data_IF_416166077279
#
_entry.id   IF_416166077279
#
_cell.length_a   1.000
_cell.length_b   1.000
_cell.length_c   1.000
_cell.angle_alpha   90.00
_cell.angle_beta   90.00
_cell.angle_gamma   90.00
#
_symmetry.space_group_name_H-M   'P 1'
#
loop_
_entity.id
_entity.type
_entity.pdbx_description
1 polymer ?
#
# COMPACT_ATOMS: atom_id res chain seq x y z
N UNK A 1 -70.70 16.33 -100.83
CA UNK A 1 -71.10 15.82 -99.44
C UNK A 1 -69.40 15.17 -99.18
N UNK A 2 -68.75 14.35 -99.59
CA UNK A 2 -67.86 13.77 -99.35
C UNK A 2 -66.47 14.67 -98.52
N UNK A 3 -66.50 16.20 -99.79
CA UNK A 3 -65.27 16.70 -98.97
C UNK A 3 -65.63 17.56 -97.52
N UNK A 4 -66.67 18.14 -97.45
CA UNK A 4 -66.98 17.95 -95.82
C UNK A 4 -66.84 16.93 -94.46
N UNK A 5 -66.85 15.81 -95.40
CA UNK A 5 -66.31 14.60 -94.47
C UNK A 5 -65.37 14.58 -94.60
N UNK A 6 -64.38 14.45 -95.57
CA UNK A 6 -63.02 14.39 -95.36
C UNK A 6 -62.13 15.48 -94.39
N UNK A 7 -63.17 16.74 -94.37
CA UNK A 7 -62.64 17.98 -93.36
C UNK A 7 -63.02 17.69 -92.11
N UNK A 8 -64.21 17.13 -91.35
CA UNK A 8 -64.52 16.39 -90.22
C UNK A 8 -63.81 15.54 -89.79
N UNK A 9 -63.34 14.77 -90.36
CA UNK A 9 -62.27 13.25 -90.55
C UNK A 9 -60.58 14.23 -89.82
N UNK A 10 -60.46 14.90 -90.77
CA UNK A 10 -59.18 15.59 -90.01
C UNK A 10 -59.22 16.70 -89.28
N UNK A 11 -60.58 17.54 -88.65
CA UNK A 11 -60.47 17.81 -87.31
C UNK A 11 -60.61 17.11 -86.51
N UNK A 12 -61.18 16.15 -86.63
CA UNK A 12 -61.55 14.97 -85.48
C UNK A 12 -60.04 14.19 -85.27
N UNK A 13 -59.20 13.95 -86.45
CA UNK A 13 -57.77 13.65 -86.15
C UNK A 13 -57.35 14.20 -85.32
N UNK A 14 -56.65 15.64 -85.46
CA UNK A 14 -56.14 16.73 -85.07
C UNK A 14 -56.33 17.06 -83.39
N UNK A 15 -57.91 16.96 -83.43
CA UNK A 15 -58.63 17.40 -82.18
C UNK A 15 -58.10 15.85 -81.23
N UNK A 16 -58.30 14.62 -81.41
CA UNK A 16 -58.03 13.16 -80.98
C UNK A 16 -56.80 13.45 -80.28
N UNK A 17 -55.81 14.01 -81.33
CA UNK A 17 -54.03 14.25 -80.87
C UNK A 17 -53.82 14.89 -80.08
N UNK A 18 -54.82 16.15 -80.38
CA UNK A 18 -54.46 17.28 -79.00
C UNK A 18 -55.08 16.83 -77.50
N UNK A 19 -56.02 16.17 -78.03
CA UNK A 19 -56.50 15.29 -76.45
C UNK A 19 -55.20 14.63 -75.73
N UNK A 20 -55.26 13.54 -76.87
CA UNK A 20 -53.69 12.52 -76.36
C UNK A 20 -52.38 13.13 -76.14
N UNK A 21 -52.18 14.07 -76.49
CA UNK A 21 -50.75 15.22 -76.28
C UNK A 21 -50.97 15.87 -74.72
N UNK A 22 -52.39 16.48 -74.69
CA UNK A 22 -52.63 17.08 -73.43
C UNK A 22 -52.93 16.06 -72.16
N UNK A 23 -53.74 14.85 -72.93
CA UNK A 23 -53.50 13.47 -71.73
C UNK A 23 -52.12 13.11 -71.30
N UNK A 24 -51.31 13.06 -71.94
CA UNK A 24 -49.62 12.96 -71.58
C UNK A 24 -48.97 13.71 -70.82
N UNK A 25 -49.31 14.93 -71.31
CA UNK A 25 -48.21 16.26 -70.74
C UNK A 25 -49.13 16.31 -69.46
N UNK A 26 -50.34 15.92 -68.80
CA UNK A 26 -51.13 15.84 -67.58
C UNK A 26 -50.77 14.75 -66.95
N UNK A 27 -50.22 13.73 -67.31
CA UNK A 27 -50.02 12.38 -66.36
C UNK A 27 -48.53 12.67 -66.05
N UNK A 28 -47.74 13.50 -67.33
CA UNK A 28 -46.14 13.41 -66.81
C UNK A 28 -46.26 14.53 -65.80
N UNK A 29 -46.62 15.49 -65.81
CA UNK A 29 -46.79 16.67 -64.82
C UNK A 29 -47.20 16.35 -63.15
N UNK A 30 -47.96 15.40 -63.86
CA UNK A 30 -48.64 14.71 -62.04
C UNK A 30 -47.56 13.69 -61.55
N UNK A 31 -46.64 13.16 -62.22
CA UNK A 31 -45.70 12.15 -62.02
C UNK A 31 -44.87 13.41 -61.35
N UNK A 32 -44.47 13.98 -61.65
CA UNK A 32 -43.30 14.87 -61.19
C UNK A 32 -44.10 15.73 -60.34
N UNK A 33 -45.13 16.33 -59.98
CA UNK A 33 -45.56 16.54 -58.48
C UNK A 33 -45.91 15.51 -57.62
N UNK A 34 -45.60 14.29 -58.23
CA UNK A 34 -45.85 13.52 -56.81
C UNK A 34 -44.04 12.83 -56.24
N UNK A 35 -43.19 13.18 -57.53
CA UNK A 35 -41.89 12.89 -57.21
C UNK A 35 -41.76 13.95 -56.31
N UNK A 36 -42.08 15.27 -56.57
CA UNK A 36 -41.31 16.53 -55.92
C UNK A 36 -42.26 16.30 -54.34
N UNK A 37 -43.53 16.25 -54.21
CA UNK A 37 -44.35 15.62 -53.36
C UNK A 37 -43.01 14.82 -52.19
N UNK A 38 -42.69 13.87 -52.39
CA UNK A 38 -42.18 12.73 -51.96
C UNK A 38 -40.79 13.29 -51.64
N UNK A 39 -40.04 14.05 -52.64
CA UNK A 39 -38.89 14.77 -52.42
C UNK A 39 -38.69 15.55 -51.07
N UNK A 40 -39.71 16.30 -51.28
CA UNK A 40 -40.07 17.53 -50.42
C UNK A 40 -40.45 16.77 -48.51
N UNK A 41 -41.20 15.82 -48.40
CA UNK A 41 -41.85 14.80 -47.63
C UNK A 41 -40.34 14.04 -46.90
N UNK A 42 -39.67 13.92 -47.55
CA UNK A 42 -38.38 13.22 -47.25
C UNK A 42 -37.20 14.49 -46.69
N UNK A 43 -37.21 15.02 -47.34
CA UNK A 43 -36.41 16.52 -46.88
C UNK A 43 -36.81 17.31 -45.42
N UNK A 44 -38.34 17.26 -45.40
CA UNK A 44 -38.68 17.46 -44.21
C UNK A 44 -38.50 16.70 -42.92
N UNK A 45 -38.76 15.62 -43.58
CA UNK A 45 -38.54 14.92 -41.93
C UNK A 45 -37.26 14.51 -42.08
N UNK A 46 -35.93 14.84 -43.10
CA UNK A 46 -34.65 15.08 -42.26
C UNK A 46 -34.31 16.11 -41.79
N UNK A 47 -34.98 17.43 -42.03
CA UNK A 47 -34.74 18.83 -41.58
C UNK A 47 -35.03 18.34 -40.05
N UNK A 48 -36.30 17.88 -39.78
CA UNK A 48 -36.88 17.54 -38.40
C UNK A 48 -35.85 16.90 -37.13
N UNK A 49 -35.48 15.77 -38.12
CA UNK A 49 -34.61 14.95 -37.18
C UNK A 49 -33.14 15.72 -36.68
N UNK A 50 -32.68 16.28 -37.84
CA UNK A 50 -31.22 17.11 -38.15
C UNK A 50 -31.47 18.43 -36.40
N UNK A 51 -32.58 18.75 -36.91
CA UNK A 51 -33.19 19.66 -36.13
C UNK A 51 -33.34 19.28 -34.18
N UNK A 52 -33.81 18.37 -34.26
CA UNK A 52 -33.62 17.48 -33.04
C UNK A 52 -32.30 16.76 -32.39
N UNK A 53 -31.37 16.87 -33.32
CA UNK A 53 -30.03 16.62 -32.53
C UNK A 53 -29.36 17.63 -32.41
N UNK A 54 -29.53 18.87 -33.46
CA UNK A 54 -28.82 19.80 -33.10
C UNK A 54 -29.31 20.72 -31.49
N UNK A 55 -30.63 20.38 -31.54
CA UNK A 55 -31.19 21.19 -30.19
C UNK A 55 -30.40 20.22 -28.98
N UNK A 56 -30.04 18.82 -29.11
CA UNK A 56 -30.12 17.69 -28.11
C UNK A 56 -28.20 17.90 -27.89
N UNK A 57 -27.53 18.38 -28.76
CA UNK A 57 -26.16 18.66 -28.47
C UNK A 57 -25.97 19.85 -28.09
N UNK A 58 -26.70 20.67 -28.70
CA UNK A 58 -26.57 22.08 -28.03
C UNK A 58 -26.78 22.48 -26.37
N UNK A 59 -27.43 20.90 -26.02
CA UNK A 59 -28.07 21.42 -24.63
C UNK A 59 -27.34 20.61 -23.76
N UNK A 60 -26.50 19.35 -24.54
CA UNK A 60 -25.22 18.55 -24.19
C UNK A 60 -24.03 19.35 -23.86
N UNK A 61 -23.48 20.40 -24.44
CA UNK A 61 -22.67 21.30 -24.99
C UNK A 61 -22.87 22.46 -23.79
N UNK A 62 -24.01 22.52 -23.11
CA UNK A 62 -24.14 23.53 -21.95
C UNK A 62 -24.25 22.72 -21.17
N UNK A 63 -24.48 21.75 -20.63
CA UNK A 63 -24.53 21.17 -19.50
C UNK A 63 -22.76 20.85 -19.04
N UNK A 64 -21.94 20.52 -20.83
CA UNK A 64 -20.58 20.12 -20.24
C UNK A 64 -19.51 21.39 -19.74
N UNK A 65 -20.46 22.59 -20.40
CA UNK A 65 -19.43 23.38 -20.06
C UNK A 65 -20.13 24.11 -18.45
N UNK A 66 -21.01 24.00 -17.93
CA UNK A 66 -21.23 24.15 -16.26
C UNK A 66 -20.66 23.39 -15.78
N UNK A 67 -20.61 21.73 -16.05
CA UNK A 67 -19.89 20.37 -15.41
C UNK A 67 -18.42 21.85 -15.23
N UNK A 68 -17.98 21.18 -16.72
CA UNK A 68 -16.53 22.23 -16.52
C UNK A 68 -16.18 23.51 -15.71
N UNK A 69 -17.12 24.75 -15.38
CA UNK A 69 -16.90 25.67 -15.14
C UNK A 69 -16.95 25.20 -13.01
N UNK A 70 -17.87 24.33 -13.23
CA UNK A 70 -17.92 23.56 -11.56
C UNK A 70 -16.56 23.29 -11.29
N UNK A 71 -15.93 22.74 -12.10
CA UNK A 71 -14.65 21.52 -11.60
C UNK A 71 -13.53 23.01 -11.50
N UNK A 72 -13.45 23.55 -12.13
CA UNK A 72 -12.96 25.17 -11.97
C UNK A 72 -12.67 25.66 -10.83
N UNK A 73 -14.12 25.75 -10.19
CA UNK A 73 -13.97 26.37 -8.85
C UNK A 73 -13.89 25.34 -7.85
N UNK A 74 -13.83 24.05 -8.01
CA UNK A 74 -13.80 23.45 -7.05
C UNK A 74 -12.20 22.67 -6.73
N UNK A 75 -11.13 22.79 -8.62
CA UNK A 75 -9.74 23.47 -8.49
C UNK A 75 -9.61 24.52 -7.38
N UNK A 76 -10.01 25.64 -7.53
CA UNK A 76 -9.59 26.79 -7.44
C UNK A 76 -10.18 26.86 -5.46
N UNK A 77 -11.17 26.49 -5.17
CA UNK A 77 -10.87 25.94 -3.57
C UNK A 77 -10.03 25.19 -3.11
N UNK A 78 -9.64 23.66 -3.92
CA UNK A 78 -9.08 22.95 -3.11
C UNK A 78 -7.27 23.88 -3.32
N UNK A 79 -7.19 24.11 -3.88
CA UNK A 79 -5.94 25.49 -3.99
C UNK A 79 -5.75 26.60 -3.08
N UNK A 80 -6.81 27.03 -3.16
CA UNK A 80 -6.63 27.92 -1.97
C UNK A 80 -6.53 27.51 -0.62
N UNK A 81 -7.20 26.15 -0.32
CA UNK A 81 -7.01 25.86 1.32
C UNK A 81 -5.58 25.03 1.33
N UNK A 82 -5.06 24.70 0.40
CA UNK A 82 -4.06 23.94 0.09
C UNK A 82 -2.62 25.45 0.34
N UNK A 83 -2.82 26.31 0.12
CA UNK A 83 -1.52 27.68 0.45
C UNK A 83 -2.20 28.00 1.56
N UNK A 84 -2.91 28.05 2.49
CA UNK A 84 -3.47 28.01 3.92
C UNK A 84 -3.03 27.23 4.90
N UNK A 85 -3.18 25.89 4.13
CA UNK A 85 -2.31 24.56 5.10
C UNK A 85 -0.65 25.07 5.36
N UNK A 86 -0.25 25.15 4.01
CA UNK A 86 1.49 26.43 3.65
C UNK A 86 1.48 27.28 4.64
N UNK A 87 0.84 27.90 4.51
CA UNK A 87 1.21 29.40 5.09
C UNK A 87 2.06 30.08 3.46
N UNK A 88 1.30 30.08 3.03
CA UNK A 88 2.13 30.21 1.46
C UNK A 88 0.93 31.30 0.95
N UNK A 89 1.76 32.92 0.07
CA UNK A 89 0.91 33.36 -0.55
C UNK A 89 0.05 33.17 -1.47
N UNK A 90 -0.92 33.43 -2.25
CA UNK A 90 -1.76 32.95 -3.13
C UNK A 90 -1.45 33.02 -4.42
N UNK A 91 -0.12 32.98 -5.55
CA UNK A 91 0.30 33.05 -6.93
C UNK A 91 -0.99 33.02 -7.70
N UNK A 92 -1.13 34.22 -8.58
CA UNK A 92 -1.47 33.97 -9.61
C UNK A 92 -1.61 32.90 -10.68
N UNK A 93 -2.05 31.99 -10.80
CA UNK A 93 -1.73 30.96 -11.45
C UNK A 93 -2.66 30.19 -12.30
N UNK A 94 -2.99 29.89 -13.40
CA UNK A 94 -3.98 29.31 -14.39
C UNK A 94 -4.24 28.03 -13.60
N UNK A 95 -5.63 27.78 -13.48
CA UNK A 95 -6.26 26.30 -12.90
C UNK A 95 -5.84 25.23 -13.26
N UNK A 96 -5.40 24.78 -14.37
CA UNK A 96 -4.50 23.92 -14.72
C UNK A 96 -3.10 23.37 -13.68
N UNK A 97 -2.91 24.56 -13.56
CA UNK A 97 -1.05 25.17 -12.93
C UNK A 97 -1.47 24.80 -10.95
N UNK A 98 -2.57 25.05 -10.58
CA UNK A 98 -3.38 25.71 -9.38
C UNK A 98 -3.40 23.76 -9.40
N UNK A 99 -4.40 22.98 -10.40
CA UNK A 99 -4.24 21.16 -10.43
C UNK A 99 -3.15 20.79 -9.98
N UNK A 100 -2.08 21.19 -10.95
CA UNK A 100 -0.55 20.64 -10.97
C UNK A 100 0.07 20.92 -9.58
N UNK A 101 0.17 21.79 -8.75
CA UNK A 101 0.38 21.61 -7.88
C UNK A 101 -0.35 21.00 -6.32
N UNK A 102 -1.42 21.11 -6.41
CA UNK A 102 -2.16 20.37 -5.83
C UNK A 102 -2.20 18.43 -5.67
N UNK A 103 -1.86 17.73 -6.60
CA UNK A 103 -1.34 16.77 -6.70
C UNK A 103 0.29 16.40 -6.43
N UNK A 104 0.72 17.29 -6.78
CA UNK A 104 2.60 17.20 -6.06
C UNK A 104 2.34 17.77 -4.49
N UNK A 105 1.76 18.47 -4.25
CA UNK A 105 1.50 18.48 -2.77
C UNK A 105 1.35 17.18 -2.43
N UNK A 106 -0.25 16.88 -2.70
CA UNK A 106 -0.71 15.34 -2.39
C UNK A 106 0.19 14.31 -2.15
N UNK A 107 1.20 14.45 -2.93
CA UNK A 107 1.76 13.35 -3.21
C UNK A 107 3.42 13.65 -2.33
N UNK A 108 3.51 14.98 -2.34
CA UNK A 108 4.32 14.77 -1.05
C UNK A 108 4.21 14.20 0.30
N UNK A 109 2.66 14.97 0.76
CA UNK A 109 2.19 14.36 2.09
C UNK A 109 2.00 13.07 2.16
N UNK A 110 1.61 12.21 1.30
CA UNK A 110 1.43 11.14 1.10
C UNK A 110 2.87 9.92 1.33
N UNK A 111 3.91 10.76 0.81
CA UNK A 111 5.42 10.44 0.90
C UNK A 111 5.63 10.05 2.04
N UNK A 112 5.74 11.53 3.09
CA UNK A 112 5.84 12.18 4.09
C UNK A 112 5.22 11.46 5.50
N UNK A 113 4.01 10.94 5.07
CA UNK A 113 3.04 10.19 5.89
C UNK A 113 3.52 8.67 6.03
N UNK A 114 4.05 8.07 4.69
CA UNK A 114 4.71 6.87 5.06
C UNK A 114 6.16 6.65 5.48
N UNK A 115 6.97 7.94 5.12
CA UNK A 115 8.40 7.84 6.03
C UNK A 115 8.16 7.70 7.39
N UNK A 116 7.19 8.85 8.07
CA UNK A 116 7.28 9.08 9.55
C UNK A 116 6.61 7.40 9.77
N UNK A 117 5.88 6.81 9.41
CA UNK A 117 4.97 5.56 9.59
C UNK A 117 6.03 4.63 9.78
N UNK A 118 7.20 4.39 8.79
CA UNK A 118 8.54 3.50 9.21
C UNK A 118 9.12 3.89 10.32
N UNK A 119 9.15 5.10 10.53
CA UNK A 119 10.23 5.69 11.27
C UNK A 119 9.49 4.88 12.75
N UNK A 120 8.07 5.84 13.05
CA UNK A 120 7.65 4.98 14.16
C UNK A 120 7.67 3.64 14.64
N UNK A 121 7.34 2.62 13.19
CA UNK A 121 7.80 1.38 13.88
C UNK A 121 8.69 1.13 13.90
N UNK A 122 9.94 1.95 13.59
CA UNK A 122 11.22 1.02 13.90
C UNK A 122 11.72 1.25 15.44
N UNK A 123 10.89 2.42 15.57
CA UNK A 123 11.06 3.35 17.30
C UNK A 123 9.99 1.91 18.00
N UNK A 124 9.15 1.95 17.88
CA UNK A 124 7.81 0.66 18.55
C UNK A 124 9.07 -0.22 18.71
N UNK A 125 9.69 -1.29 17.69
CA UNK A 125 10.32 -2.14 17.49
C UNK A 125 11.66 -2.30 18.31
N UNK A 126 12.33 -0.58 18.68
CA UNK A 126 13.18 -0.62 19.50
C UNK A 126 12.99 -0.68 21.14
N UNK A 127 11.83 0.30 20.89
CA UNK A 127 10.99 0.38 22.63
C UNK A 127 10.70 -0.65 22.91
N UNK A 128 10.14 -1.85 22.41
CA UNK A 128 10.15 -3.12 22.85
C UNK A 128 11.25 -4.02 22.95
N UNK A 129 12.60 -4.01 22.37
CA UNK A 129 13.46 -4.55 22.41
C UNK A 129 14.34 -3.98 23.63
N UNK A 130 13.98 -2.84 23.88
CA UNK A 130 14.90 -2.22 25.30
C UNK A 130 14.25 -2.69 26.51
N UNK A 131 12.64 -2.35 26.57
CA UNK A 131 12.25 -3.26 27.54
C UNK A 131 12.42 -4.26 27.55
N UNK A 132 12.67 -5.05 26.70
CA UNK A 132 12.85 -6.76 27.47
C UNK A 132 13.86 -6.72 28.05
N UNK A 133 14.97 -6.20 27.39
CA UNK A 133 16.57 -5.82 28.31
C UNK A 133 16.50 -5.72 29.61
N UNK A 134 15.61 -4.51 30.07
CA UNK A 134 15.46 -3.72 30.77
C UNK A 134 14.74 -4.98 31.65
N UNK A 135 13.96 -5.42 31.57
CA UNK A 135 13.27 -6.79 32.10
C UNK A 135 14.23 -7.91 32.52
N UNK A 136 14.94 -8.30 31.53
CA UNK A 136 16.11 -9.47 31.82
C UNK A 136 17.12 -8.63 32.85
N UNK A 137 17.30 -7.33 33.13
CA UNK A 137 18.66 -7.34 34.05
C UNK A 137 17.63 -6.90 35.35
N UNK A 138 16.07 -6.23 35.23
CA UNK A 138 15.46 -6.33 36.32
C UNK A 138 15.55 -7.67 37.27
N UNK A 139 14.95 -9.10 36.03
CA UNK A 139 15.13 -10.61 36.71
C UNK A 139 16.73 -10.60 37.15
N UNK A 140 17.80 -10.72 36.68
CA UNK A 140 18.76 -11.25 36.91
C UNK A 140 19.61 -10.12 37.99
N UNK A 141 19.06 -8.93 38.28
CA UNK A 141 19.66 -8.24 39.65
C UNK A 141 18.80 -8.61 40.72
N UNK A 142 17.69 -9.24 40.57
CA UNK A 142 16.78 -9.72 41.79
C UNK A 142 17.27 -11.09 42.11
N UNK A 143 17.73 -11.93 41.05
CA UNK A 143 18.41 -13.47 41.24
C UNK A 143 20.06 -13.05 41.69
N UNK A 144 20.57 -11.92 41.43
CA UNK A 144 21.61 -11.71 42.46
C UNK A 144 21.64 -11.37 43.76
N UNK A 145 20.42 -11.06 43.72
CA UNK A 145 20.10 -9.91 44.88
C UNK A 145 20.07 -10.87 45.87
N UNK A 146 19.17 -12.09 45.77
CA UNK A 146 18.87 -13.28 46.26
C UNK A 146 19.94 -13.95 46.69
N UNK A 147 20.67 -14.59 46.25
CA UNK A 147 22.13 -15.40 46.00
C UNK A 147 22.99 -14.48 46.75
N UNK A 148 23.02 -12.78 46.69
CA UNK A 148 23.92 -12.66 47.93
C UNK A 148 23.02 -12.29 49.28
N UNK A 149 22.01 -12.63 49.87
CA UNK A 149 21.10 -12.87 51.04
C UNK A 149 21.39 -14.26 51.03
N UNK A 150 21.89 -14.98 50.54
CA UNK A 150 21.73 -16.58 50.73
C UNK A 150 23.43 -16.47 51.22
N UNK A 151 24.35 -16.54 50.29
CA UNK A 151 26.00 -15.84 51.15
C UNK A 151 25.84 -15.34 52.12
N UNK A 152 25.08 -14.11 52.33
CA UNK A 152 25.12 -13.36 54.24
C UNK A 152 25.01 -14.48 54.81
N UNK A 153 23.81 -15.47 55.15
CA UNK A 153 23.02 -16.21 55.86
C UNK A 153 23.78 -17.48 55.81
N UNK A 154 24.87 -17.94 54.74
CA UNK A 154 25.51 -18.81 55.11
C UNK A 154 27.11 -18.39 55.60
N UNK A 155 27.54 -17.29 55.54
CA UNK A 155 28.46 -16.54 55.89
C UNK A 155 28.25 -16.66 57.33
N UNK A 156 27.12 -16.14 57.84
CA UNK A 156 26.58 -15.68 59.16
C UNK A 156 27.01 -17.50 59.99
N UNK A 157 26.38 -18.37 59.29
CA UNK A 157 26.31 -19.58 59.91
C UNK A 157 27.77 -20.39 60.10
N UNK A 158 28.60 -20.52 59.39
CA UNK A 158 29.91 -20.43 58.99
C UNK A 158 30.73 -19.47 60.10
N UNK A 159 30.56 -18.45 60.35
CA UNK A 159 31.20 -17.81 61.36
C UNK A 159 30.62 -18.30 63.15
N UNK A 160 29.31 -18.68 63.66
CA UNK A 160 28.96 -18.89 64.29
C UNK A 160 29.52 -20.47 64.67
N UNK A 161 29.54 -21.57 63.52
CA UNK A 161 30.32 -22.52 63.97
C UNK A 161 32.04 -22.32 64.08
N UNK A 162 32.34 -21.75 63.58
CA UNK A 162 34.05 -21.62 63.89
C UNK A 162 34.42 -21.07 64.88
N UNK A 163 33.41 -19.89 65.84
CA UNK A 163 33.46 -19.71 67.06
C UNK A 163 33.28 -20.87 67.89
N UNK A 164 32.08 -21.28 67.73
CA UNK A 164 32.12 -23.12 68.59
C UNK A 164 33.05 -23.74 68.61
N UNK A 165 33.83 -24.09 67.50
CA UNK A 165 34.93 -25.18 66.93
C UNK A 165 36.03 -24.30 67.69
N UNK A 166 36.24 -22.99 67.81
CA UNK A 166 37.51 -22.37 68.44
C UNK A 166 37.63 -22.38 70.04
N UNK A 167 36.01 -22.17 70.48
CA UNK A 167 35.57 -22.17 71.92
C UNK A 167 35.75 -23.83 72.54
N UNK A 168 35.44 -25.09 71.73
CA UNK A 168 36.24 -26.39 72.16
C UNK A 168 37.13 -26.63 71.94
N UNK A 169 38.56 -25.70 70.94
CA UNK A 169 39.68 -26.06 70.69
C UNK A 169 40.29 -25.56 72.50
N UNK A 170 39.57 -24.47 72.08
CA UNK A 170 40.35 -23.31 73.43
C UNK A 170 40.14 -24.20 74.98
N UNK A 171 38.87 -25.36 75.31
CA UNK A 171 38.60 -25.83 76.38
C UNK A 171 39.38 -27.49 76.21
N UNK A 172 39.37 -27.71 74.91
CA UNK A 172 40.54 -29.17 74.75
C UNK A 172 42.05 -28.69 75.10
N UNK A 173 42.33 -27.94 75.06
CA UNK A 173 43.57 -26.90 75.32
C UNK A 173 43.62 -26.85 76.58
N UNK A 174 43.01 -26.21 77.50
CA UNK A 174 42.97 -25.65 78.88
C UNK A 174 42.76 -27.56 79.51
N UNK A 175 42.36 -28.85 78.91
CA UNK A 175 42.28 -29.99 79.76
C UNK A 175 43.05 -30.99 79.31
N UNK A 176 44.04 -30.48 78.60
CA UNK A 176 45.51 -31.76 78.01
C UNK A 176 46.49 -30.91 77.88
N UNK A 177 47.27 -30.51 78.98
CA UNK A 177 48.43 -30.23 78.94
C UNK A 177 49.19 -31.54 79.50
N UNK A 178 49.74 -32.09 78.31
CA UNK A 178 50.81 -33.40 78.91
C UNK A 178 51.77 -33.18 77.93
N UNK A 179 53.44 -33.37 78.54
CA UNK A 179 54.35 -32.78 77.87
C UNK A 179 54.84 -33.59 77.35
N UNK A 180 56.08 -33.60 76.02
CA UNK A 180 56.60 -34.94 75.74
C UNK A 180 56.25 -35.40 74.50
N UNK A 181 56.77 -35.62 73.08
CA UNK A 181 58.34 -36.34 73.05
C UNK A 181 58.35 -35.96 70.82
N UNK A 182 59.00 -36.04 70.66
CA UNK A 182 59.31 -36.48 69.80
C UNK A 182 59.27 -37.94 68.98
N UNK A 183 58.85 -38.26 68.32
CA UNK A 183 58.48 -39.54 67.78
C UNK A 183 57.85 -39.70 66.40
N UNK A 184 58.12 -39.92 65.33
CA UNK A 184 57.64 -40.28 64.15
C UNK A 184 56.12 -41.54 64.34
N UNK A 185 55.34 -41.25 63.08
CA UNK A 185 54.59 -42.16 62.74
C UNK A 185 53.75 -41.61 61.14
N UNK A 186 54.70 -42.49 60.14
CA UNK A 186 53.69 -42.11 58.98
C UNK A 186 52.37 -43.08 59.46
N UNK A 187 51.85 -43.02 58.31
CA UNK A 187 50.26 -43.31 57.73
C UNK A 187 49.21 -43.19 58.55
N UNK A 188 48.68 -42.11 58.03
CA UNK A 188 47.01 -42.58 57.55
C UNK A 188 46.70 -41.56 56.36
N UNK A 189 47.08 -42.43 55.18
CA UNK A 189 46.30 -42.19 53.79
C UNK A 189 44.79 -43.11 54.22
N UNK A 190 43.56 -42.33 54.69
CA UNK A 190 42.45 -42.72 54.80
C UNK A 190 41.30 -41.98 53.92
N UNK A 191 41.15 -41.96 52.56
CA UNK A 191 40.07 -41.61 51.99
C UNK A 191 38.84 -40.62 52.27
N UNK A 192 38.72 -39.59 52.02
CA UNK A 192 38.06 -38.32 51.66
C UNK A 192 37.67 -38.71 49.90
N UNK A 193 36.71 -39.58 49.57
CA UNK A 193 36.47 -39.66 48.48
C UNK A 193 35.01 -38.42 48.14
N UNK A 194 35.87 -37.45 47.59
CA UNK A 194 35.15 -36.76 46.93
C UNK A 194 34.12 -36.72 46.37
N UNK A 195 32.87 -37.47 45.95
CA UNK A 195 31.79 -37.74 45.16
C UNK A 195 30.76 -36.51 45.70
N UNK A 196 31.14 -35.33 45.05
CA UNK A 196 30.03 -34.70 44.57
C UNK A 196 30.00 -34.76 42.72
N UNK A 197 29.32 -35.17 42.36
CA UNK A 197 28.98 -34.92 40.93
C UNK A 197 27.95 -33.70 40.79
N UNK A 198 28.54 -32.93 40.50
CA UNK A 198 28.40 -31.45 39.79
C UNK A 198 28.25 -31.89 38.36
N UNK A 199 27.16 -32.23 38.29
CA UNK A 199 26.92 -32.00 36.48
C UNK A 199 26.13 -31.01 36.49
N UNK A 200 27.22 -29.90 36.00
CA UNK A 200 27.16 -28.77 34.93
C UNK A 200 27.10 -29.47 33.53
N UNK A 201 25.72 -29.75 33.45
CA UNK A 201 25.26 -30.18 32.25
C UNK A 201 24.89 -28.77 31.64
N UNK A 202 25.41 -27.94 31.12
CA UNK A 202 24.79 -26.86 30.06
C UNK A 202 25.03 -27.11 29.08
N UNK A 203 24.07 -27.55 28.48
CA UNK A 203 23.52 -27.55 27.14
C UNK A 203 23.48 -26.46 26.93
N UNK A 204 24.54 -25.56 26.18
CA UNK A 204 24.23 -24.79 24.82
C UNK A 204 23.37 -25.08 23.96
N UNK A 205 21.91 -24.13 24.15
CA UNK A 205 20.70 -24.83 22.62
C UNK A 205 22.06 -24.69 21.86
N UNK A 206 22.21 -26.00 20.79
CA UNK A 206 23.45 -26.22 19.73
C UNK A 206 22.13 -24.90 18.75
N UNK A 207 23.06 -24.07 18.42
CA UNK A 207 22.27 -22.77 18.04
C UNK A 207 22.51 -23.55 16.26
N UNK A 208 21.04 -24.05 16.11
CA UNK A 208 21.22 -24.67 14.69
C UNK A 208 21.16 -23.28 13.16
N UNK A 209 22.53 -22.75 12.89
CA UNK A 209 22.89 -22.64 12.39
C UNK A 209 22.43 -22.94 10.84
N UNK A 210 21.84 -23.79 10.22
CA UNK A 210 21.68 -24.28 9.02
C UNK A 210 20.38 -23.67 8.95
N UNK A 211 19.00 -23.61 9.83
CA UNK A 211 17.99 -22.63 9.65
C UNK A 211 18.34 -21.05 9.90
N UNK A 212 19.49 -20.63 10.38
CA UNK A 212 19.93 -19.36 9.81
C UNK A 212 20.10 -19.01 8.48
N UNK A 213 21.08 -20.30 8.11
CA UNK A 213 21.74 -19.86 6.90
C UNK A 213 20.62 -20.09 5.67
N UNK A 214 19.49 -21.27 5.82
CA UNK A 214 18.41 -21.28 5.11
C UNK A 214 17.09 -20.10 4.71
N UNK A 215 17.46 -19.46 5.57
CA UNK A 215 16.77 -17.77 5.63
C UNK A 215 17.38 -16.85 5.03
N UNK A 216 18.79 -16.75 4.82
CA UNK A 216 19.36 -16.49 4.40
C UNK A 216 20.01 -16.42 2.54
N UNK A 217 19.91 -17.47 2.31
CA UNK A 217 19.77 -18.40 1.22
C UNK A 217 18.40 -18.42 0.32
N UNK A 218 17.07 -17.63 1.12
CA UNK A 218 15.83 -17.92 0.78
C UNK A 218 16.35 -15.97 0.90
N UNK A 219 16.59 -15.28 1.79
CA UNK A 219 16.30 -13.98 1.54
C UNK A 219 17.46 -13.48 0.15
N UNK A 220 18.68 -14.15 0.12
CA UNK A 220 19.48 -13.54 -1.08
C UNK A 220 18.70 -14.19 -2.88
N UNK A 221 17.79 -14.86 -2.98
CA UNK A 221 16.98 -15.50 -3.91
C UNK A 221 16.16 -14.88 -3.86
N UNK A 222 15.00 -14.14 -3.13
CA UNK A 222 14.16 -13.24 -3.46
C UNK A 222 14.75 -11.69 -3.63
N UNK A 223 15.99 -11.46 -3.50
CA UNK A 223 16.62 -10.31 -3.81
C UNK A 223 17.07 -10.69 -5.28
N UNK A 224 17.34 -11.58 -5.65
CA UNK A 224 17.73 -11.86 -6.94
C UNK A 224 16.05 -11.99 -7.88
N UNK A 225 15.54 -12.41 -7.62
CA UNK A 225 14.05 -12.15 -8.52
C UNK A 225 13.58 -11.45 -8.39
N UNK A 226 13.55 -10.25 -7.21
CA UNK A 226 13.15 -8.20 -7.18
C UNK A 226 14.21 -7.77 -8.14
N UNK A 227 15.36 -8.24 -8.40
CA UNK A 227 16.02 -7.09 -9.21
C UNK A 227 15.56 -7.58 -10.90
N UNK A 228 15.34 -9.14 -10.87
CA UNK A 228 15.18 -9.36 -12.26
C UNK A 228 13.65 -8.62 -12.77
N UNK A 229 12.53 -8.71 -11.67
CA UNK A 229 11.37 -7.55 -12.02
C UNK A 229 11.32 -6.50 -12.32
N UNK A 230 12.29 -5.89 -11.51
CA UNK A 230 12.60 -4.64 -11.57
C UNK A 230 13.34 -4.26 -13.04
N UNK A 231 14.08 -5.28 -13.43
CA UNK A 231 14.83 -5.04 -14.88
C UNK A 231 14.33 -5.40 -15.88
N UNK A 232 12.78 -6.09 -15.42
CA UNK A 232 12.15 -6.31 -16.91
C UNK A 232 10.70 -5.40 -16.90
N UNK A 233 10.54 -4.68 -15.53
CA UNK A 233 9.53 -3.43 -15.65
C UNK A 233 10.38 -2.48 -16.33
N UNK A 234 11.57 -2.15 -15.95
CA UNK A 234 12.50 -0.79 -16.59
C UNK A 234 12.78 -1.17 -18.28
N UNK A 235 13.07 -2.48 -18.82
CA UNK A 235 13.20 -3.12 -20.14
C UNK A 235 11.30 -2.78 -20.96
N UNK A 236 11.08 -2.65 -20.21
CA UNK A 236 9.34 -2.73 -20.46
C UNK A 236 8.81 -1.00 -20.51
N UNK A 237 9.67 -0.23 -19.41
CA UNK A 237 9.27 1.47 -19.75
C UNK A 237 10.15 2.50 -20.93
N UNK A 238 11.27 1.48 -20.70
CA UNK A 238 12.20 2.16 -22.15
C UNK A 238 11.75 1.37 -23.65
N UNK A 239 11.04 0.37 -23.98
CA UNK A 239 10.78 0.41 -25.13
C UNK A 239 9.09 0.74 -25.67
N UNK A 240 8.43 2.03 -24.95
CA UNK A 240 7.58 2.59 -25.07
C UNK A 240 7.84 4.18 -25.83
#
# INVERSE_FOLDING_TARGET
MIKKLKEKVKTACIAQAAISAGENESTSLNGHLHLARNEYADLYQKYRQTSQIIQTTTRDNKALREELDNLFDFIKLGYNELQKINNKCLPDISVTQQLKQIIICCGQYYADYNNEREINLQLSQKNRFLNNKINILNNSLEAVTEDLKNLRCQNARLQKENNSHRERNENYKAKYVVPISLACHKKYQKNFHMSSKIKFIRKSPDLDVTVHLSIIKKLLRDQDNLLRSLTSLSKEIISD
#
